data_IF_368869183807
#
_entry.id   IF_368869183807
#
_cell.length_a   1.000
_cell.length_b   1.000
_cell.length_c   1.000
_cell.angle_alpha   90.00
_cell.angle_beta   90.00
_cell.angle_gamma   90.00
#
_symmetry.space_group_name_H-M   'P 1'
#
loop_
_entity.id
_entity.type
_entity.pdbx_description
1 polymer ?
#
# COMPACT_ATOMS: atom_id res chain seq x y z
N UNK A 1 10.97 -15.00 -11.15
CA UNK A 1 10.16 -15.32 -10.46
C UNK A 1 10.16 -13.99 -9.39
N UNK A 2 8.70 -13.22 -9.07
CA UNK A 2 8.88 -11.83 -8.65
C UNK A 2 9.51 -11.94 -7.16
N UNK A 3 10.15 -12.75 -6.44
CA UNK A 3 10.28 -12.82 -5.29
C UNK A 3 9.47 -11.70 -4.08
N UNK A 4 8.29 -11.92 -4.10
CA UNK A 4 7.40 -11.22 -3.11
C UNK A 4 7.39 -11.68 -2.11
N UNK A 5 6.76 -12.93 -2.14
CA UNK A 5 7.06 -13.88 -0.84
C UNK A 5 8.55 -13.73 0.09
N UNK A 6 9.24 -13.94 -0.82
CA UNK A 6 10.85 -13.60 0.08
C UNK A 6 10.98 -12.26 0.91
N UNK A 7 10.86 -11.33 -0.44
CA UNK A 7 10.60 -9.89 0.14
C UNK A 7 9.80 -9.76 1.61
N UNK A 8 8.52 -10.12 1.74
CA UNK A 8 7.65 -10.12 2.51
C UNK A 8 8.62 -11.02 3.95
N UNK A 9 8.88 -12.19 3.75
CA UNK A 9 9.43 -12.67 4.75
C UNK A 9 10.66 -11.93 5.24
N UNK A 10 11.40 -11.19 4.67
CA UNK A 10 12.61 -10.59 5.09
C UNK A 10 12.31 -9.49 5.99
N UNK A 11 11.19 -8.70 5.51
CA UNK A 11 10.69 -7.53 6.14
C UNK A 11 9.44 -7.51 6.86
N UNK A 12 9.47 -8.48 7.25
CA UNK A 12 7.76 -8.64 8.10
C UNK A 12 7.99 -10.60 8.85
N UNK A 13 9.24 -10.64 9.14
CA UNK A 13 9.58 -11.95 9.45
C UNK A 13 8.85 -12.95 10.78
N UNK A 14 8.02 -12.11 11.43
CA UNK A 14 7.15 -11.97 12.28
C UNK A 14 5.77 -12.40 11.71
N UNK A 15 5.24 -12.00 10.95
CA UNK A 15 4.25 -11.61 10.10
C UNK A 15 3.73 -12.59 9.01
N UNK A 16 5.08 -13.22 8.40
CA UNK A 16 4.78 -13.40 6.88
C UNK A 16 3.97 -13.97 6.16
N UNK A 17 3.72 -14.92 7.12
CA UNK A 17 2.26 -16.27 6.88
C UNK A 17 0.93 -15.51 6.87
N UNK A 18 0.35 -14.65 7.36
CA UNK A 18 -0.68 -13.77 8.04
C UNK A 18 -0.49 -12.79 6.88
N UNK A 19 0.51 -12.13 6.19
CA UNK A 19 0.65 -11.22 5.16
C UNK A 19 0.26 -11.81 3.86
N UNK A 20 0.54 -13.15 3.55
CA UNK A 20 0.57 -13.96 2.86
C UNK A 20 -0.73 -14.28 2.45
N UNK A 21 -1.28 -15.43 3.35
CA UNK A 21 -2.69 -15.76 3.31
C UNK A 21 -3.50 -14.34 3.25
N UNK A 22 -3.78 -13.53 3.85
CA UNK A 22 -4.12 -12.15 3.40
C UNK A 22 -4.46 -11.42 2.24
N UNK A 23 -3.11 -11.57 1.32
CA UNK A 23 -3.48 -11.09 0.49
C UNK A 23 -3.49 -12.28 -0.74
N UNK A 24 -3.97 -13.09 -0.44
CA UNK A 24 -4.49 -14.33 -1.02
C UNK A 24 -5.88 -14.07 -1.43
N UNK A 25 -6.18 -13.79 -0.02
CA UNK A 25 -8.14 -13.04 0.61
C UNK A 25 -8.40 -12.01 -0.44
N UNK A 26 -7.61 -10.99 -0.34
CA UNK A 26 -7.81 -9.31 -0.83
C UNK A 26 -7.73 -10.08 -2.29
N UNK A 27 -6.62 -11.07 -3.23
CA UNK A 27 -6.74 -11.16 -4.72
C UNK A 27 -8.15 -11.96 -5.06
N UNK A 28 -8.62 -12.65 -4.33
CA UNK A 28 -9.69 -13.85 -4.72
C UNK A 28 -10.71 -13.04 -4.38
N UNK A 29 -11.43 -12.34 -3.35
CA UNK A 29 -12.48 -11.70 -2.74
C UNK A 29 -12.77 -10.09 -2.76
N UNK A 30 -11.77 -10.19 -3.67
CA UNK A 30 -11.76 -8.21 -4.28
C UNK A 30 -12.02 -7.47 -3.18
N UNK A 31 -13.32 -6.62 -3.10
CA UNK A 31 -13.57 -5.48 -2.36
C UNK A 31 -14.36 -6.48 -1.28
N UNK A 32 -14.60 -7.19 -0.76
CA UNK A 32 -15.20 -7.79 0.40
C UNK A 32 -14.53 -7.22 1.48
N UNK A 33 -14.92 -7.28 2.57
CA UNK A 33 -14.30 -6.35 3.84
C UNK A 33 -13.91 -7.42 4.62
N UNK A 34 -12.56 -7.03 5.13
CA UNK A 34 -11.60 -8.16 5.51
C UNK A 34 -12.04 -8.96 6.90
N UNK A 35 -13.09 -8.12 7.54
CA UNK A 35 -13.56 -9.31 8.60
C UNK A 35 -14.25 -10.58 8.05
N UNK A 36 -14.27 -10.85 6.48
CA UNK A 36 -14.67 -12.14 6.36
C UNK A 36 -13.27 -12.76 6.12
N UNK A 37 -12.08 -12.70 6.15
CA UNK A 37 -11.17 -13.51 6.07
C UNK A 37 -11.56 -14.66 7.10
N UNK A 38 -11.54 -15.11 8.40
CA UNK A 38 -11.71 -15.86 9.07
C UNK A 38 -12.76 -16.77 8.21
N UNK A 39 -13.75 -16.84 7.52
CA UNK A 39 -14.94 -17.48 7.20
C UNK A 39 -14.06 -17.90 5.82
N UNK A 40 -13.44 -17.10 4.80
CA UNK A 40 -12.61 -17.64 3.85
C UNK A 40 -12.00 -18.70 4.37
N UNK A 41 -11.00 -19.02 4.79
CA UNK A 41 -9.92 -19.92 5.82
C UNK A 41 -10.82 -21.09 5.44
N UNK A 42 -11.98 -21.28 6.31
CA UNK A 42 -12.80 -22.21 6.27
C UNK A 42 -12.57 -23.28 4.79
N UNK A 43 -12.13 -22.44 3.43
CA UNK A 43 -12.81 -23.49 2.41
C UNK A 43 -11.55 -22.81 1.46
N UNK A 44 -10.17 -22.03 2.22
CA UNK A 44 -9.37 -22.08 1.12
C UNK A 44 -8.01 -22.55 1.63
N UNK A 45 -7.10 -22.74 0.88
CA UNK A 45 -5.44 -23.23 1.52
C UNK A 45 -5.48 -21.68 1.92
N UNK A 46 -4.38 -21.85 3.24
CA UNK A 46 -3.99 -20.84 3.81
C UNK A 46 -2.68 -21.39 4.51
N UNK A 47 -1.56 -20.17 4.92
CA UNK A 47 -0.39 -20.86 6.16
C UNK A 47 -0.52 -20.47 7.50
N UNK A 48 -2.24 -20.36 7.82
CA UNK A 48 -2.44 -20.21 9.67
C UNK A 48 -2.79 -21.09 10.00
N UNK A 49 -2.14 -21.72 11.43
CA UNK A 49 -2.86 -22.52 12.19
C UNK A 49 -4.43 -22.46 12.55
N UNK A 50 -4.49 -21.29 12.63
CA UNK A 50 -5.81 -20.68 13.05
C UNK A 50 -5.96 -19.35 12.35
N UNK A 51 -7.86 -19.45 12.15
CA UNK A 51 -8.36 -17.57 12.10
C UNK A 51 -8.50 -16.87 12.83
N UNK A 52 -7.77 -15.42 12.64
CA UNK A 52 -7.63 -14.51 13.38
C UNK A 52 -8.90 -13.68 13.26
N UNK A 53 -8.68 -13.47 14.76
CA UNK A 53 -9.96 -12.84 14.54
C UNK A 53 -10.20 -11.32 14.55
N UNK A 54 -10.90 -10.16 14.33
CA UNK A 54 -11.12 -8.75 13.20
C UNK A 54 -10.41 -8.14 14.49
N UNK A 55 -9.88 -8.29 15.79
CA UNK A 55 -9.08 -7.33 16.50
C UNK A 55 -7.31 -7.86 16.42
N UNK A 56 -7.09 -9.21 15.36
CA UNK A 56 -6.07 -10.06 15.26
C UNK A 56 -5.44 -8.98 13.67
N UNK A 57 -6.92 -9.32 13.24
CA UNK A 57 -6.29 -8.48 11.61
C UNK A 57 -6.40 -7.09 11.67
N UNK A 58 -6.39 -5.97 12.84
CA UNK A 58 -6.38 -4.70 13.55
C UNK A 58 -5.43 -4.65 13.81
N UNK A 59 -4.63 -5.10 14.56
CA UNK A 59 -3.27 -5.36 14.96
C UNK A 59 -2.70 -5.70 14.29
N UNK A 60 -2.90 -6.55 13.15
CA UNK A 60 -1.90 -6.90 12.15
C UNK A 60 -1.47 -5.66 11.22
N UNK A 61 -2.43 -5.05 11.00
CA UNK A 61 -2.53 -3.55 10.18
C UNK A 61 -1.69 -2.82 10.99
N UNK A 62 -1.74 -2.41 12.21
CA UNK A 62 -1.32 -1.35 12.95
C UNK A 62 0.54 -1.54 13.31
N UNK A 63 0.49 -3.06 13.08
CA UNK A 63 1.71 -3.43 13.41
C UNK A 63 2.94 -3.36 11.75
N UNK A 64 2.37 -3.22 10.70
CA UNK A 64 3.11 -3.17 9.00
C UNK A 64 3.16 -1.30 9.56
N UNK A 65 4.83 -1.32 10.47
CA UNK A 65 5.51 0.09 10.31
C UNK A 65 5.77 0.59 8.68
N UNK A 66 6.02 1.83 8.70
CA UNK A 66 6.43 2.49 7.74
C UNK A 66 7.73 1.71 7.57
N UNK A 67 8.81 1.77 8.13
CA UNK A 67 10.28 1.32 7.77
C UNK A 67 10.12 -0.26 6.91
N UNK A 68 9.37 -1.19 7.61
CA UNK A 68 9.52 -2.80 7.27
C UNK A 68 8.83 -2.36 5.89
N UNK A 69 7.78 -1.56 5.75
CA UNK A 69 7.15 -1.32 4.43
C UNK A 69 8.09 -1.14 3.26
N UNK A 70 9.18 0.32 3.61
CA UNK A 70 10.24 0.89 2.73
C UNK A 70 10.95 -0.20 2.38
N UNK A 71 11.50 -0.91 3.67
CA UNK A 71 12.23 -2.21 3.58
C UNK A 71 11.68 -3.53 2.31
N UNK A 72 10.50 -3.90 2.48
CA UNK A 72 9.72 -4.46 1.22
C UNK A 72 9.90 -4.10 -0.21
N UNK A 73 9.93 -2.64 -0.08
CA UNK A 73 10.16 -1.97 -1.33
C UNK A 73 11.31 -1.52 -1.56
N UNK A 74 12.23 -1.25 -1.34
CA UNK A 74 13.65 -1.07 -1.76
C UNK A 74 13.93 -2.45 -1.84
N UNK A 75 13.53 -4.08 -1.46
CA UNK A 75 13.69 -5.13 -1.94
C UNK A 75 13.63 -5.45 -3.67
N UNK A 76 11.97 -5.19 -3.14
CA UNK A 76 11.58 -5.03 -4.71
C UNK A 76 11.97 -4.27 -5.59
N UNK A 77 12.41 -2.93 -5.45
CA UNK A 77 12.75 -2.31 -6.29
C UNK A 77 14.27 -2.83 -6.88
N UNK A 78 15.54 -2.86 -5.42
CA UNK A 78 16.66 -3.64 -6.08
C UNK A 78 16.97 -4.97 -7.06
N UNK A 79 15.78 -5.63 -6.99
CA UNK A 79 15.75 -7.26 -8.22
C UNK A 79 15.57 -6.73 -9.45
N UNK A 80 15.18 -5.38 -9.43
CA UNK A 80 14.44 -4.98 -11.08
C UNK A 80 14.92 -3.42 -11.04
N UNK A 81 15.71 -2.69 -10.04
CA UNK A 81 16.55 -1.59 -10.60
C UNK A 81 17.57 -1.20 -11.89
N UNK A 82 17.65 -0.72 -13.00
CA UNK A 82 18.48 -1.11 -14.23
C UNK A 82 18.04 -1.96 -15.13
N UNK A 83 16.74 -2.90 -14.90
CA UNK A 83 15.93 -4.10 -15.87
C UNK A 83 15.01 -3.54 -16.69
N UNK A 84 14.17 -2.36 -16.01
CA UNK A 84 13.06 -1.55 -16.68
C UNK A 84 12.62 -0.30 -16.53
N UNK A 85 12.32 0.73 -17.17
CA UNK A 85 11.23 2.26 -17.25
C UNK A 85 10.88 2.09 -15.95
N UNK A 86 10.25 2.94 -15.01
CA UNK A 86 8.90 3.29 -14.35
C UNK A 86 8.17 4.02 -14.13
N UNK A 87 6.96 3.53 -14.39
CA UNK A 87 5.98 4.14 -14.59
C UNK A 87 5.41 5.09 -13.37
N UNK A 88 4.89 5.76 -13.27
CA UNK A 88 4.09 7.02 -12.09
C UNK A 88 2.50 7.36 -12.85
N UNK A 89 2.16 6.83 -12.02
CA UNK A 89 0.38 7.29 -11.88
C UNK A 89 -0.27 7.57 -10.69
N UNK A 90 -1.41 8.08 -10.61
CA UNK A 90 -1.96 8.98 -9.20
C UNK A 90 -3.50 8.28 -9.76
N UNK A 91 -4.02 7.55 -8.41
CA UNK A 91 -5.46 7.09 -8.73
C UNK A 91 -6.40 8.13 -7.20
N UNK A 92 -7.50 7.92 -7.76
CA UNK A 92 -8.46 8.53 -6.80
C UNK A 92 -8.89 7.39 -5.70
N UNK A 93 -9.01 7.32 -5.07
CA UNK A 93 -9.86 6.31 -4.11
C UNK A 93 -11.10 7.44 -3.11
N UNK A 94 -12.19 6.79 -3.90
CA UNK A 94 -13.17 7.80 -2.67
C UNK A 94 -13.62 7.25 -1.83
N UNK A 95 -13.75 7.98 -1.06
CA UNK A 95 -14.67 7.64 0.64
C UNK A 95 -15.15 8.84 1.70
N UNK A 96 -15.89 8.29 1.89
CA UNK A 96 -16.91 9.17 3.19
C UNK A 96 -16.54 8.87 4.27
N UNK A 97 -15.45 8.60 4.73
CA UNK A 97 -14.76 8.78 6.17
C UNK A 97 -14.77 10.03 6.36
N UNK A 98 -15.30 10.05 7.54
CA UNK A 98 -14.68 11.56 8.49
C UNK A 98 -13.38 11.89 9.39
N UNK A 99 -13.12 10.23 9.76
CA UNK A 99 -11.70 10.30 10.08
C UNK A 99 -10.42 10.18 9.74
N UNK A 100 -10.23 10.21 8.50
CA UNK A 100 -9.26 9.93 7.35
C UNK A 100 -9.22 11.45 7.24
N UNK A 101 -8.11 12.33 7.87
CA UNK A 101 -8.04 13.53 7.24
C UNK A 101 -7.53 13.79 6.04
N UNK A 102 -7.05 13.12 5.66
CA UNK A 102 -6.45 12.41 4.02
C UNK A 102 -7.94 12.58 2.79
N UNK A 103 -8.92 12.12 3.45
CA UNK A 103 -10.11 12.56 2.75
C UNK A 103 -10.39 13.68 2.53
N UNK A 104 -10.64 14.39 1.21
CA UNK A 104 -10.86 15.84 0.89
C UNK A 104 -11.38 15.94 -0.52
N UNK A 105 -12.32 16.81 -0.41
CA UNK A 105 -13.04 16.97 -2.02
C UNK A 105 -11.64 17.22 -2.88
N UNK A 106 -11.61 17.14 -4.43
CA UNK A 106 -10.62 17.18 -5.00
C UNK A 106 -11.32 17.01 -6.44
N UNK A 107 -10.95 17.66 -7.35
CA UNK A 107 -11.30 17.36 -8.94
C UNK A 107 -10.93 16.08 -9.27
N UNK A 108 -11.42 15.21 -9.13
CA UNK A 108 -11.05 14.01 -10.11
C UNK A 108 -11.36 13.36 -11.57
N UNK A 109 -10.61 12.86 -12.43
CA UNK A 109 -10.85 12.98 -13.92
C UNK A 109 -12.21 12.53 -14.27
N UNK A 110 -12.86 11.76 -13.52
CA UNK A 110 -14.16 11.57 -13.70
C UNK A 110 -15.81 12.35 -13.53
N UNK A 111 -15.09 13.49 -13.22
CA UNK A 111 -16.02 14.60 -12.59
C UNK A 111 -16.42 14.22 -11.94
N UNK A 112 -16.55 13.21 -10.90
CA UNK A 112 -17.77 12.96 -9.46
C UNK A 112 -17.29 13.93 -8.73
N UNK A 113 -18.24 14.53 -7.69
CA UNK A 113 -17.70 15.11 -7.05
C UNK A 113 -18.03 14.29 -5.41
N UNK A 114 -17.17 13.56 -5.10
CA UNK A 114 -16.74 12.56 -3.92
C UNK A 114 -15.41 12.77 -3.46
N UNK A 115 -15.48 13.10 -2.12
CA UNK A 115 -14.90 13.67 -1.15
C UNK A 115 -13.35 11.99 -1.55
N UNK A 116 -12.42 12.02 -1.75
CA UNK A 116 -11.27 11.10 -2.26
C UNK A 116 -9.80 11.10 -1.48
N UNK A 117 -9.00 10.25 -1.44
CA UNK A 117 -7.49 10.15 -1.27
C UNK A 117 -7.07 9.82 -2.50
N UNK A 118 -6.05 10.73 -2.80
CA UNK A 118 -5.15 10.35 -4.02
C UNK A 118 -4.26 9.16 -3.49
N UNK A 119 -3.84 8.35 -4.16
CA UNK A 119 -2.99 7.36 -4.44
C UNK A 119 -1.78 8.05 -5.70
N UNK A 120 -0.82 7.68 -5.01
CA UNK A 120 0.09 8.13 -6.11
C UNK A 120 1.60 6.93 -5.87
N UNK A 121 1.48 6.13 -7.23
CA UNK A 121 2.65 5.35 -6.80
C UNK A 121 3.51 4.87 -8.13
N UNK A 122 4.77 4.39 -7.91
CA UNK A 122 5.65 4.00 -8.60
C UNK A 122 5.92 2.94 -9.02
N UNK A 123 5.94 2.22 -10.44
CA UNK A 123 5.83 0.74 -10.42
C UNK A 123 6.64 0.46 -11.80
N UNK A 124 6.96 -0.65 -11.97
CA UNK A 124 7.97 -1.24 -13.06
C UNK A 124 6.48 -0.92 -14.03
N UNK A 125 7.45 -0.25 -15.72
CA UNK A 125 6.37 -0.32 -16.56
C UNK A 125 6.17 -1.75 -17.18
N UNK A 126 7.04 -2.43 -17.18
CA UNK A 126 6.80 -3.89 -17.76
C UNK A 126 6.54 -4.79 -17.24
N UNK A 127 6.94 -5.34 -16.06
CA UNK A 127 6.50 -5.98 -14.64
C UNK A 127 4.95 -5.73 -14.03
N UNK A 128 4.51 -4.21 -13.91
CA UNK A 128 3.87 -3.87 -13.10
C UNK A 128 3.50 -3.69 -11.79
N UNK A 129 4.99 -3.97 -11.23
CA UNK A 129 4.97 -4.44 -9.70
C UNK A 129 5.53 -2.53 -8.95
N UNK A 130 4.65 -2.68 -8.09
CA UNK A 130 5.02 -1.32 -7.20
C UNK A 130 6.68 -1.24 -6.68
N UNK A 131 7.25 -0.11 -6.72
CA UNK A 131 8.36 0.43 -6.41
C UNK A 131 8.19 1.16 -5.61
N UNK A 132 7.38 2.25 -4.98
CA UNK A 132 6.77 2.94 -3.84
C UNK A 132 5.44 3.09 -4.16
N UNK A 133 5.17 3.89 -3.12
CA UNK A 133 4.01 4.98 -3.30
C UNK A 133 3.67 5.87 -1.81
N UNK A 134 2.88 6.44 -2.10
CA UNK A 134 2.28 7.36 -1.06
C UNK A 134 0.88 7.77 -1.66
N UNK A 135 0.07 8.06 -0.10
CA UNK A 135 -1.58 8.59 0.12
C UNK A 135 -1.12 10.14 0.38
N UNK A 136 -2.04 10.99 -0.44
CA UNK A 136 -1.81 12.29 -0.49
C UNK A 136 -3.26 12.81 -0.33
N UNK A 137 -3.59 14.30 0.19
CA UNK A 137 -4.58 14.67 0.17
C UNK A 137 -5.22 14.73 -1.09
N UNK A 138 -6.85 14.35 -0.91
CA UNK A 138 -7.50 14.16 -2.26
C UNK A 138 -7.33 15.03 -3.14
N UNK A 139 -7.48 17.04 -2.70
CA UNK A 139 -7.87 17.85 -3.54
C UNK A 139 -6.58 18.11 -3.75
N UNK A 140 -5.22 17.21 -3.70
CA UNK A 140 -4.24 17.56 -4.38
C UNK A 140 -3.99 17.23 -5.95
N UNK A 141 -3.49 18.13 -6.81
CA UNK A 141 -3.52 17.75 -7.73
C UNK A 141 -2.57 16.75 -8.63
N UNK A 142 -2.69 16.63 -9.95
CA UNK A 142 -1.30 16.05 -10.94
C UNK A 142 -0.60 16.95 -10.69
N UNK A 143 0.65 16.77 -9.47
CA UNK A 143 1.82 17.99 -9.85
C UNK A 143 3.01 17.71 -9.51
N UNK A 144 3.94 17.79 -10.20
CA UNK A 144 5.15 17.35 -10.99
C UNK A 144 5.73 16.24 -10.14
N UNK A 145 5.49 14.63 -10.40
CA UNK A 145 6.05 13.57 -9.72
C UNK A 145 7.27 13.70 -8.74
N UNK A 146 8.24 14.88 -8.79
CA UNK A 146 9.49 15.07 -8.15
C UNK A 146 9.14 15.33 -6.71
N UNK A 147 8.33 16.66 -6.80
CA UNK A 147 7.80 17.13 -5.35
C UNK A 147 6.72 16.13 -5.03
N UNK A 148 6.19 15.64 -5.29
CA UNK A 148 5.12 15.09 -4.48
C UNK A 148 5.44 13.63 -3.74
N UNK A 149 6.89 13.03 -4.42
CA UNK A 149 7.64 11.79 -3.91
C UNK A 149 8.79 11.92 -3.22
N UNK A 150 9.24 13.54 -3.46
CA UNK A 150 10.64 13.83 -2.17
C UNK A 150 9.96 13.65 -0.98
N UNK A 151 11.06 13.09 0.11
CA UNK A 151 10.99 13.35 1.59
C UNK A 151 10.60 15.02 1.81
N UNK A 152 9.99 15.32 2.71
CA UNK A 152 10.10 16.71 2.92
C UNK A 152 11.18 16.89 3.87
N UNK A 153 12.28 17.53 3.38
CA UNK A 153 13.68 17.43 3.87
C UNK A 153 13.39 18.91 5.05
N UNK A 154 12.88 18.37 6.23
CA UNK A 154 12.95 19.46 7.08
C UNK A 154 14.59 20.06 7.14
N UNK A 155 14.50 20.99 6.61
CA UNK A 155 15.48 22.17 6.65
C UNK A 155 15.90 22.11 8.60
N UNK A 156 16.94 21.56 8.93
CA UNK A 156 17.67 22.08 10.14
C UNK A 156 17.80 23.12 10.00
N UNK A 157 17.33 24.67 10.54
CA UNK A 157 17.95 25.53 10.83
C UNK A 157 18.48 25.30 11.92
N UNK A 158 20.06 25.47 12.18
CA UNK A 158 20.89 25.57 12.76
C UNK A 158 20.38 26.72 13.58
N UNK A 159 20.64 26.68 14.74
CA UNK A 159 20.91 28.38 15.74
C UNK A 159 22.26 29.07 15.81
N UNK A 160 22.48 29.80 15.31
CA UNK A 160 23.67 31.06 15.44
C UNK A 160 23.53 31.11 16.69
#
# INVERSE_FOLDING_TARGET
MTGVEADIALSFPSMKDQIVSLAYFLVQEGESAVYRFPRWMLSHWHRLADPPGSQDISRLFGAMGGEARLDFFRRQAGRRLEREYLAYDTTSISSYSELVKLVKYGYNKDGERLPQINLAMVFGEKSGLPVYYRLLPGNVGDVAPWKTLSPTRRSSSSPR
#
